data_IF_969853598246
#
_entry.id   IF_969853598246
#
_cell.length_a   1.000
_cell.length_b   1.000
_cell.length_c   1.000
_cell.angle_alpha   90.00
_cell.angle_beta   90.00
_cell.angle_gamma   90.00
#
_symmetry.space_group_name_H-M   'P 1'
#
loop_
_entity.id
_entity.type
_entity.pdbx_description
1 polymer ?
#
# COMPACT_ATOMS: atom_id res chain seq x y z
N UNK A 1 16.08 6.37 2.55
CA UNK A 1 16.19 7.36 1.30
C UNK A 1 16.68 6.88 0.57
N UNK A 2 15.18 6.36 -1.04
CA UNK A 2 15.07 5.66 -1.59
C UNK A 2 16.14 6.64 -2.84
N UNK A 3 17.43 5.77 -3.58
CA UNK A 3 17.61 6.23 -4.45
C UNK A 3 17.49 6.27 -5.61
N UNK A 4 16.60 7.41 -6.22
CA UNK A 4 16.24 7.77 -7.36
C UNK A 4 16.21 7.10 -8.55
N UNK A 5 17.96 7.49 -8.53
CA UNK A 5 18.72 7.05 -10.26
C UNK A 5 19.18 5.31 -9.92
N UNK A 6 18.87 4.98 -8.75
CA UNK A 6 19.30 3.17 -8.82
C UNK A 6 17.85 3.06 -9.38
N UNK A 7 17.01 3.36 -8.49
CA UNK A 7 15.28 2.22 -8.90
C UNK A 7 15.20 3.19 -10.59
N UNK A 8 15.86 4.01 -11.00
CA UNK A 8 15.40 4.79 -12.24
C UNK A 8 16.19 3.41 -13.53
N UNK A 9 17.22 2.97 -13.14
CA UNK A 9 18.05 2.03 -13.55
C UNK A 9 17.55 0.55 -13.62
N UNK A 10 17.23 -0.03 -12.04
CA UNK A 10 16.42 -0.96 -12.18
C UNK A 10 15.25 -0.84 -12.82
N UNK A 11 14.88 -0.09 -13.08
CA UNK A 11 13.13 0.01 -13.90
C UNK A 11 13.23 0.28 -15.16
N UNK A 12 14.30 0.75 -15.97
CA UNK A 12 14.84 0.42 -17.24
C UNK A 12 15.24 -0.81 -17.53
N UNK A 13 16.01 -1.40 -16.75
CA UNK A 13 16.85 -2.88 -17.02
C UNK A 13 15.22 -4.11 -17.29
N UNK A 14 14.24 -3.63 -16.22
CA UNK A 14 13.34 -4.76 -16.12
C UNK A 14 12.14 -4.30 -17.37
N UNK A 15 12.07 -3.19 -17.44
CA UNK A 15 11.12 -2.45 -18.52
C UNK A 15 12.04 -3.45 -20.00
N UNK A 16 12.76 -3.29 -20.25
CA UNK A 16 13.79 -3.54 -20.98
C UNK A 16 13.55 -5.48 -21.46
N UNK A 17 13.81 -6.22 -20.17
CA UNK A 17 13.45 -7.12 -19.88
C UNK A 17 12.16 -8.47 -20.17
N UNK A 18 11.14 -7.49 -20.09
CA UNK A 18 9.50 -8.20 -19.61
C UNK A 18 9.40 -7.50 -21.66
N UNK A 19 10.47 -7.25 -22.69
CA UNK A 19 10.13 -6.81 -24.13
C UNK A 19 9.92 -5.42 -24.27
N UNK A 20 10.05 -4.46 -23.34
CA UNK A 20 9.76 -3.20 -23.53
C UNK A 20 11.02 -2.50 -24.76
N UNK A 21 10.76 -1.29 -25.06
CA UNK A 21 12.28 -0.81 -26.05
C UNK A 21 12.46 0.49 -25.18
N UNK A 22 14.23 0.06 -25.83
CA UNK A 22 15.28 1.68 -25.01
C UNK A 22 14.13 2.69 -25.62
N UNK A 23 13.60 2.97 -26.67
CA UNK A 23 13.33 3.81 -27.44
C UNK A 23 12.17 4.60 -26.86
N UNK A 24 11.91 3.32 -25.86
CA UNK A 24 10.28 4.03 -25.30
C UNK A 24 10.46 4.55 -24.04
N UNK A 25 12.23 4.58 -23.35
CA UNK A 25 12.75 4.84 -22.03
C UNK A 25 13.04 6.84 -22.25
N UNK A 26 13.45 6.79 -23.41
CA UNK A 26 13.29 8.56 -23.53
C UNK A 26 12.71 9.08 -22.20
N UNK A 27 13.82 9.64 -21.68
CA UNK A 27 13.87 10.75 -20.24
C UNK A 27 14.23 12.15 -20.10
N UNK A 28 13.03 12.87 -20.69
CA UNK A 28 13.13 14.51 -20.81
C UNK A 28 12.74 15.16 -19.43
N UNK A 29 13.57 15.85 -19.39
CA UNK A 29 13.21 17.05 -17.84
C UNK A 29 12.40 16.07 -16.96
N UNK A 30 12.82 15.11 -16.56
CA UNK A 30 12.38 14.56 -15.13
C UNK A 30 11.05 13.35 -15.29
N UNK A 31 10.75 13.43 -16.44
CA UNK A 31 9.19 12.63 -17.04
C UNK A 31 9.39 11.72 -18.10
N UNK A 32 9.16 10.30 -18.74
CA UNK A 32 9.30 9.79 -19.87
C UNK A 32 8.54 10.17 -20.80
N UNK A 33 9.11 10.31 -21.98
CA UNK A 33 8.54 10.53 -22.95
C UNK A 33 7.38 10.08 -23.45
N UNK A 34 7.42 9.05 -23.49
CA UNK A 34 6.55 7.30 -23.53
C UNK A 34 5.32 6.83 -22.61
N UNK A 35 4.24 7.17 -22.87
CA UNK A 35 3.06 6.98 -21.83
C UNK A 35 3.13 5.89 -20.92
N UNK A 36 3.78 4.53 -21.54
CA UNK A 36 3.65 3.20 -21.22
C UNK A 36 4.73 3.32 -20.00
N UNK A 37 6.55 3.80 -20.79
CA UNK A 37 7.48 3.73 -19.72
C UNK A 37 6.85 4.87 -18.33
N UNK A 38 6.24 6.10 -18.61
CA UNK A 38 5.70 6.63 -17.48
C UNK A 38 4.78 5.90 -16.38
N UNK A 39 3.82 5.35 -16.88
CA UNK A 39 3.09 4.95 -16.36
C UNK A 39 3.88 3.26 -15.73
N UNK A 40 4.55 2.82 -15.96
CA UNK A 40 5.42 1.72 -15.52
C UNK A 40 6.74 2.17 -14.63
N UNK A 41 6.85 3.74 -14.10
CA UNK A 41 8.05 4.41 -13.43
C UNK A 41 7.12 4.61 -12.44
N UNK A 42 5.62 5.24 -13.02
CA UNK A 42 4.84 5.80 -11.63
C UNK A 42 4.68 4.42 -10.38
N UNK A 43 4.08 2.98 -11.07
CA UNK A 43 4.15 1.74 -10.20
C UNK A 43 5.65 1.75 -9.85
N UNK A 44 6.79 1.84 -10.84
CA UNK A 44 7.98 1.33 -10.16
C UNK A 44 8.11 2.12 -8.59
N UNK A 45 7.71 3.89 -8.56
CA UNK A 45 7.81 4.41 -7.61
C UNK A 45 7.34 4.10 -6.61
N UNK A 46 6.35 4.01 -6.62
CA UNK A 46 5.34 3.20 -5.82
C UNK A 46 5.48 1.70 -5.02
N UNK A 47 5.71 0.95 -5.90
CA UNK A 47 6.83 -0.74 -5.20
C UNK A 47 8.15 -0.08 -4.44
N UNK A 48 8.65 1.10 -5.10
CA UNK A 48 9.86 1.09 -4.16
C UNK A 48 9.45 2.13 -2.56
N UNK A 49 8.55 2.60 -2.60
CA UNK A 49 8.04 3.41 -1.24
C UNK A 49 7.87 2.34 -0.69
N UNK A 50 6.71 1.70 -1.05
CA UNK A 50 6.24 0.43 -0.15
C UNK A 50 6.94 -0.24 0.84
N UNK A 51 7.94 -0.83 -0.74
CA UNK A 51 9.38 -1.75 0.16
C UNK A 51 10.30 -0.81 1.14
N UNK A 52 10.20 0.23 1.00
CA UNK A 52 10.91 1.38 1.90
C UNK A 52 10.32 1.15 2.99
N UNK A 53 8.71 1.72 3.34
CA UNK A 53 7.69 1.67 4.45
C UNK A 53 7.67 0.30 5.00
N UNK A 54 8.24 -1.11 4.19
CA UNK A 54 8.34 -1.99 4.84
C UNK A 54 9.68 -2.63 5.29
N UNK A 55 10.63 -1.79 5.40
CA UNK A 55 11.91 -2.08 6.46
C UNK A 55 11.66 -1.77 7.62
N UNK A 56 12.22 -2.29 8.54
CA UNK A 56 11.32 -2.65 9.63
C UNK A 56 11.18 -1.84 11.03
N UNK A 57 10.14 -0.86 10.95
CA UNK A 57 9.91 -0.63 12.63
C UNK A 57 8.43 -1.05 12.86
N UNK A 58 8.31 -1.97 13.13
CA UNK A 58 7.39 -2.33 14.36
C UNK A 58 5.84 -1.42 13.62
N UNK A 59 5.37 -2.23 12.67
CA UNK A 59 3.32 -2.67 12.69
C UNK A 59 3.43 -3.90 11.68
N UNK A 60 4.13 -4.99 12.17
CA UNK A 60 3.47 -6.20 11.81
C UNK A 60 2.52 -5.96 13.38
N UNK A 61 1.37 -5.77 12.73
CA UNK A 61 -0.13 -6.21 12.99
C UNK A 61 -0.04 -7.38 13.35
N UNK A 62 0.89 -8.39 14.48
CA UNK A 62 0.31 -9.47 14.00
C UNK A 62 -0.78 -9.60 15.13
N UNK A 63 -2.16 -9.39 14.60
CA UNK A 63 -3.45 -9.77 14.86
C UNK A 63 -3.23 -11.30 15.23
N UNK A 64 -2.91 -11.43 16.39
CA UNK A 64 -2.92 -12.63 17.30
C UNK A 64 -4.51 -13.32 17.33
N UNK A 65 -4.72 -14.35 17.82
CA UNK A 65 -6.25 -14.74 18.11
C UNK A 65 -6.56 -14.19 18.96
N UNK A 66 -6.20 -14.21 19.75
CA UNK A 66 -6.66 -13.16 21.01
C UNK A 66 -6.99 -11.92 21.21
N UNK A 67 -6.52 -11.08 19.91
CA UNK A 67 -6.81 -9.84 19.74
C UNK A 67 -8.36 -9.59 18.59
N UNK A 68 -8.67 -10.56 17.91
CA UNK A 68 -9.98 -10.72 17.40
C UNK A 68 -11.07 -11.16 18.36
N UNK A 69 -10.42 -11.53 19.24
CA UNK A 69 -11.96 -11.73 20.75
C UNK A 69 -12.49 -10.67 21.29
N UNK A 70 -11.59 -9.94 21.54
CA UNK A 70 -11.79 -8.53 22.15
C UNK A 70 -13.01 -7.63 21.06
N UNK A 71 -11.96 -7.43 19.35
CA UNK A 71 -13.06 -7.21 18.88
C UNK A 71 -14.57 -7.01 18.19
N UNK A 72 -14.57 -8.63 18.59
CA UNK A 72 -15.90 -9.33 18.17
C UNK A 72 -16.93 -9.34 19.84
N UNK A 73 -16.28 -8.59 20.45
CA UNK A 73 -17.12 -8.47 21.56
C UNK A 73 -18.00 -6.67 21.75
N UNK A 74 -17.71 -6.50 20.42
CA UNK A 74 -18.78 -5.06 19.45
C UNK A 74 -20.39 -5.37 19.97
N UNK A 75 -21.04 -6.62 20.26
CA UNK A 75 -22.68 -6.48 19.52
C UNK A 75 -22.96 -7.59 20.62
N UNK A 76 -22.73 -7.27 22.14
CA UNK A 76 -24.08 -7.54 22.92
C UNK A 76 -25.19 -6.03 22.59
N UNK A 77 -26.26 -6.05 21.95
CA UNK A 77 -26.89 -5.27 21.86
C UNK A 77 -27.24 -5.03 23.22
N UNK A 78 -27.42 -4.34 24.07
CA UNK A 78 -27.79 -4.05 25.94
C UNK A 78 -29.69 -4.28 25.65
N UNK A 79 -29.51 -5.68 26.24
CA UNK A 79 -31.47 -5.48 26.45
C UNK A 79 -32.16 -4.89 27.66
N UNK A 80 -31.74 -3.77 27.36
CA UNK A 80 -32.44 -3.36 28.72
C UNK A 80 -33.69 -3.47 28.78
N UNK A 81 -34.34 -4.35 28.79
CA UNK A 81 -35.89 -4.16 29.32
C UNK A 81 -36.18 -4.13 30.44
N UNK A 82 -36.53 -2.69 31.29
CA UNK A 82 -37.61 -2.50 32.23
C UNK A 82 -37.22 -0.95 32.72
N UNK A 83 -38.19 -0.06 32.45
CA UNK A 83 -39.68 -0.09 33.34
C UNK A 83 -40.63 0.60 32.57
N UNK A 84 -41.82 0.41 32.42
CA UNK A 84 -43.42 1.11 32.27
C UNK A 84 -43.06 1.57 33.78
N UNK A 85 -43.78 3.02 34.29
CA UNK A 85 -43.88 3.14 35.72
C UNK A 85 -45.80 2.88 35.01
N UNK A 86 -46.62 1.89 36.06
CA UNK A 86 -47.57 2.29 36.28
C UNK A 86 -48.10 2.85 37.60
N UNK A 87 -48.97 3.76 37.71
CA UNK A 87 -50.06 3.79 38.59
C UNK A 87 -49.48 4.47 39.74
N UNK A 88 -49.64 5.40 40.30
CA UNK A 88 -50.93 5.69 41.58
C UNK A 88 -50.87 6.75 41.50
#
# INVERSE_FOLDING_TARGET
MIDLNKERVAFEEAYLSVGGKQRELEFEGGEYTNSKSQLGWDLWQIKAKVQEVALPETRAVTLTCAELKDAFDFGAPDGEKRSIPDGN
#
